data_IF_929457490570
#
_entry.id   IF_929457490570
#
_cell.length_a   1.000
_cell.length_b   1.000
_cell.length_c   1.000
_cell.angle_alpha   90.00
_cell.angle_beta   90.00
_cell.angle_gamma   90.00
#
_symmetry.space_group_name_H-M   'P 1'
#
loop_
_entity.id
_entity.type
_entity.pdbx_description
1 polymer ?
#
# COMPACT_ATOMS: atom_id res chain seq x y z
N UNK A 1 -26.70 13.52 -10.37
CA UNK A 1 -25.92 14.49 -8.64
C UNK A 1 -25.00 13.18 -8.79
N UNK A 2 -23.94 13.54 -8.65
CA UNK A 2 -22.57 12.81 -8.19
C UNK A 2 -22.72 11.96 -7.06
N UNK A 3 -22.82 10.51 -6.83
CA UNK A 3 -22.82 9.97 -5.47
C UNK A 3 -21.66 10.00 -5.24
N UNK A 4 -21.30 10.04 -3.77
CA UNK A 4 -20.24 9.80 -3.15
C UNK A 4 -20.35 8.92 -2.31
N UNK A 5 -18.90 8.26 -2.59
CA UNK A 5 -18.85 6.68 -1.67
C UNK A 5 -18.63 7.28 -0.17
N UNK A 6 -19.10 7.22 0.86
CA UNK A 6 -18.91 7.82 2.06
C UNK A 6 -19.02 6.00 3.48
N UNK A 7 -18.93 4.79 2.62
CA UNK A 7 -18.90 3.88 2.98
C UNK A 7 -17.59 3.67 4.21
N UNK A 8 -17.84 2.05 4.37
CA UNK A 8 -16.80 1.50 5.48
C UNK A 8 -15.34 2.03 4.49
N UNK A 9 -15.29 1.49 3.42
CA UNK A 9 -13.77 1.31 2.98
C UNK A 9 -13.54 2.69 2.84
N UNK A 10 -14.03 4.04 2.73
CA UNK A 10 -13.72 5.73 2.56
C UNK A 10 -13.22 5.65 4.46
N UNK A 11 -13.69 5.40 5.14
CA UNK A 11 -13.64 5.42 6.43
C UNK A 11 -12.24 5.13 6.94
N UNK A 12 -12.26 3.74 6.63
CA UNK A 12 -10.81 3.21 6.30
C UNK A 12 -9.69 3.48 6.03
N UNK A 13 -9.80 4.19 4.56
CA UNK A 13 -8.85 4.59 4.03
C UNK A 13 -8.26 5.95 4.43
N UNK A 14 -9.33 6.78 5.35
CA UNK A 14 -8.74 8.22 5.44
C UNK A 14 -7.58 8.39 6.23
N UNK A 15 -7.28 7.81 7.81
CA UNK A 15 -6.60 7.43 8.31
C UNK A 15 -5.25 7.05 7.74
N UNK A 16 -5.10 6.35 6.65
CA UNK A 16 -3.81 5.96 5.76
C UNK A 16 -3.59 7.49 5.24
N UNK A 17 -4.49 8.35 4.68
CA UNK A 17 -4.43 9.34 3.91
C UNK A 17 -3.40 10.41 4.72
N UNK A 18 -4.25 10.19 5.82
CA UNK A 18 -3.84 11.62 6.98
C UNK A 18 -2.48 11.55 7.87
N UNK A 19 -1.54 10.07 7.42
CA UNK A 19 -0.43 9.87 7.46
C UNK A 19 0.57 9.98 6.32
N UNK A 20 -0.18 9.80 5.46
CA UNK A 20 0.88 10.32 4.20
C UNK A 20 1.13 11.51 4.11
N UNK A 21 -0.23 12.31 4.57
CA UNK A 21 -0.33 13.85 4.09
C UNK A 21 1.36 14.10 5.41
N UNK A 22 0.74 13.89 6.67
CA UNK A 22 1.56 14.00 7.65
C UNK A 22 3.35 13.80 7.37
N UNK A 23 3.49 12.76 6.67
CA UNK A 23 4.74 12.47 6.60
C UNK A 23 5.34 12.98 5.41
N UNK A 24 4.35 13.36 4.03
CA UNK A 24 5.19 14.08 3.28
C UNK A 24 5.25 15.87 3.61
N UNK A 25 3.70 16.44 4.59
CA UNK A 25 4.59 17.59 5.22
C UNK A 25 5.82 17.69 5.91
N UNK A 26 6.24 16.55 6.78
CA UNK A 26 7.17 16.02 7.70
C UNK A 26 8.42 16.46 6.77
N UNK A 27 8.23 15.83 5.59
CA UNK A 27 9.56 15.61 4.50
C UNK A 27 9.63 16.57 4.20
N UNK A 28 9.11 17.76 2.98
CA UNK A 28 9.43 19.10 3.02
C UNK A 28 10.25 19.89 3.76
N UNK A 29 8.95 19.96 5.21
CA UNK A 29 9.71 21.07 5.79
C UNK A 29 11.33 20.58 6.33
N UNK A 30 11.21 19.33 6.63
CA UNK A 30 12.76 18.52 6.87
C UNK A 30 13.91 18.48 5.99
N UNK A 31 14.02 18.28 4.67
CA UNK A 31 14.34 18.65 3.67
C UNK A 31 15.41 20.38 3.38
N UNK A 32 14.74 21.23 4.35
CA UNK A 32 14.24 22.37 3.86
C UNK A 32 13.90 23.00 2.68
N UNK A 33 13.01 22.16 2.06
CA UNK A 33 12.90 22.53 0.23
C UNK A 33 11.81 23.59 0.28
N UNK A 34 10.64 24.15 1.49
CA UNK A 34 9.95 25.09 1.59
C UNK A 34 9.37 25.51 3.25
N UNK A 35 8.91 26.46 2.91
CA UNK A 35 8.55 27.75 4.69
C UNK A 35 7.30 26.19 5.19
N UNK A 36 7.15 26.13 6.19
CA UNK A 36 6.23 25.70 6.96
C UNK A 36 4.64 25.51 6.31
N UNK A 37 4.38 26.65 5.57
CA UNK A 37 3.07 26.96 5.41
C UNK A 37 3.00 25.60 3.96
N UNK A 38 3.92 25.83 3.17
CA UNK A 38 4.05 25.17 1.85
C UNK A 38 4.20 23.75 1.79
N UNK A 39 5.05 23.61 3.06
CA UNK A 39 5.13 21.90 3.71
C UNK A 39 3.57 21.30 4.06
N UNK A 40 2.96 22.42 4.91
CA UNK A 40 1.43 21.75 5.18
C UNK A 40 0.50 21.98 3.91
N UNK A 41 1.00 22.75 3.05
CA UNK A 41 0.08 23.28 1.62
C UNK A 41 -0.15 21.48 1.16
N UNK A 42 1.33 21.18 0.87
CA UNK A 42 1.56 19.95 -0.14
C UNK A 42 1.26 18.43 0.91
N UNK A 43 1.32 18.71 2.38
CA UNK A 43 0.46 17.33 2.98
C UNK A 43 -0.97 17.75 2.86
N UNK A 44 -1.74 18.81 2.81
CA UNK A 44 -3.72 19.06 2.13
C UNK A 44 -3.62 18.89 1.34
N UNK A 45 -2.77 19.26 -0.13
CA UNK A 45 -2.93 18.28 -1.38
C UNK A 45 -3.32 17.30 -1.40
N UNK A 46 -2.47 16.20 -0.91
CA UNK A 46 -2.21 14.62 -0.95
C UNK A 46 -3.65 14.38 -0.27
N UNK A 47 -3.73 14.89 1.05
CA UNK A 47 -4.66 14.58 1.56
C UNK A 47 -6.22 14.49 1.07
N UNK A 48 -6.58 15.71 0.19
CA UNK A 48 -7.85 15.87 -0.28
C UNK A 48 -7.79 15.29 -1.53
N UNK A 49 -6.79 14.77 -1.95
CA UNK A 49 -6.48 14.19 -3.31
C UNK A 49 -6.71 12.83 -3.12
N UNK A 50 -6.50 12.08 -1.65
CA UNK A 50 -6.55 10.97 -1.46
C UNK A 50 -8.09 10.78 -1.26
N UNK A 51 -8.15 11.53 -0.42
CA UNK A 51 -10.03 11.16 0.32
C UNK A 51 -10.67 11.46 -1.05
N UNK A 52 -9.99 12.23 -1.89
CA UNK A 52 -11.31 12.49 -2.85
C UNK A 52 -11.66 11.20 -4.10
N UNK A 53 -10.23 10.28 -4.05
CA UNK A 53 -9.76 9.41 -4.83
C UNK A 53 -10.92 8.02 -4.10
N UNK A 54 -10.82 8.28 -2.74
CA UNK A 54 -11.31 7.07 -1.88
C UNK A 54 -13.15 7.18 -1.86
N UNK A 55 -13.29 8.62 -1.79
CA UNK A 55 -14.97 9.27 -1.91
C UNK A 55 -15.63 9.42 -3.16
N UNK A 56 -14.59 9.56 -4.24
CA UNK A 56 -15.81 9.19 -5.80
C UNK A 56 -16.58 8.48 -6.05
N UNK A 57 -17.66 8.18 -6.32
CA UNK A 57 -17.99 6.94 -7.36
C UNK A 57 -18.05 7.32 -8.66
N UNK A 58 -17.35 8.11 -8.88
CA UNK A 58 -17.25 8.37 -10.38
C UNK A 58 -15.85 7.79 -10.79
N UNK A 59 -16.02 6.78 -12.19
CA UNK A 59 -14.64 6.30 -12.43
C UNK A 59 -13.43 8.07 -13.58
N UNK A 60 -14.57 8.79 -13.82
CA UNK A 60 -14.23 10.00 -14.20
C UNK A 60 -13.35 10.78 -13.09
N UNK A 61 -14.28 10.91 -12.28
CA UNK A 61 -13.73 11.78 -11.21
C UNK A 61 -12.32 11.02 -11.09
N UNK A 62 -12.26 9.74 -10.81
CA UNK A 62 -11.16 8.58 -10.33
C UNK A 62 -10.04 9.14 -11.14
N UNK A 63 -10.02 9.22 -12.78
CA UNK A 63 -9.12 9.51 -13.55
C UNK A 63 -8.89 11.18 -13.18
N UNK A 64 -9.54 12.11 -13.14
CA UNK A 64 -9.13 13.67 -13.14
C UNK A 64 -8.49 13.50 -11.27
N UNK A 65 -9.06 13.23 -10.55
CA UNK A 65 -8.24 13.20 -9.40
C UNK A 65 -6.60 12.90 -9.25
N UNK A 66 -6.84 11.56 -9.95
CA UNK A 66 -5.44 10.70 -9.91
C UNK A 66 -4.26 11.09 -10.90
N UNK A 67 -4.85 12.46 -11.94
CA UNK A 67 -3.92 13.21 -12.58
C UNK A 67 -3.63 14.42 -12.34
N UNK A 68 -4.41 15.23 -11.32
CA UNK A 68 -3.96 16.16 -10.25
C UNK A 68 -3.21 15.66 -9.46
N UNK A 69 -3.36 14.53 -8.47
CA UNK A 69 -1.98 14.29 -7.75
C UNK A 69 -0.92 14.04 -8.53
N UNK A 70 -0.53 13.52 -9.89
CA UNK A 70 0.08 13.42 -10.39
C UNK A 70 0.82 15.08 -10.90
N UNK A 71 -0.24 16.01 -11.04
CA UNK A 71 0.41 16.91 -10.85
C UNK A 71 1.12 18.07 -9.74
N UNK A 72 0.67 17.31 -8.85
CA UNK A 72 0.82 18.05 -7.16
C UNK A 72 2.31 17.07 -7.03
N UNK A 73 2.56 15.89 -7.05
CA UNK A 73 4.22 15.38 -6.99
C UNK A 73 4.94 15.78 -8.01
N UNK A 74 4.90 16.16 -9.36
CA UNK A 74 5.43 16.78 -10.28
C UNK A 74 5.99 17.78 -9.93
N UNK A 75 4.98 18.88 -9.28
CA UNK A 75 5.03 20.02 -8.85
C UNK A 75 6.33 19.94 -7.69
N UNK A 76 5.82 18.96 -6.91
CA UNK A 76 6.80 18.73 -5.77
C UNK A 76 8.04 18.27 -5.60
N UNK A 77 8.40 17.48 -6.86
CA UNK A 77 10.12 16.59 -7.14
C UNK A 77 10.15 17.45 -8.00
N UNK A 78 9.81 18.16 -8.83
CA UNK A 78 10.45 18.88 -10.34
C UNK A 78 10.57 18.05 -11.17
N UNK A 79 10.76 16.66 -11.22
CA UNK A 79 10.34 15.50 -12.40
C UNK A 79 9.32 14.90 -12.24
N UNK A 80 8.91 13.98 -13.27
CA UNK A 80 7.84 13.35 -13.31
C UNK A 80 9.08 11.70 -13.00
N UNK A 81 8.08 10.70 -12.24
CA UNK A 81 8.89 9.75 -11.52
C UNK A 81 8.40 8.51 -12.34
N UNK A 82 9.06 7.91 -13.32
CA UNK A 82 8.72 6.98 -14.64
C UNK A 82 7.67 5.64 -13.65
N UNK A 83 8.13 5.04 -12.86
CA UNK A 83 6.78 4.64 -11.96
C UNK A 83 5.97 4.89 -11.28
N UNK A 84 5.75 6.01 -10.86
CA UNK A 84 4.57 6.84 -10.63
C UNK A 84 3.48 7.06 -11.76
N UNK A 85 4.24 7.67 -12.99
CA UNK A 85 3.45 7.57 -14.38
C UNK A 85 2.80 6.40 -14.85
N UNK A 86 3.78 5.32 -14.57
CA UNK A 86 3.28 3.81 -14.92
C UNK A 86 1.98 3.38 -14.11
N UNK A 87 1.96 3.45 -12.68
CA UNK A 87 0.83 3.19 -11.72
C UNK A 87 -0.22 3.59 -12.45
N UNK A 88 -0.11 5.06 -12.18
CA UNK A 88 -1.21 5.94 -12.54
C UNK A 88 -1.65 5.73 -14.04
N UNK A 89 -0.96 5.14 -14.91
CA UNK A 89 -1.37 4.84 -16.41
C UNK A 89 -2.32 3.89 -16.33
N UNK A 90 -1.71 2.66 -15.86
CA UNK A 90 -2.52 1.36 -15.45
C UNK A 90 -3.81 1.45 -14.98
N UNK A 91 -3.86 2.41 -13.73
CA UNK A 91 -5.47 2.28 -12.98
C UNK A 91 -5.84 3.48 -13.92
N UNK A 92 -5.41 4.84 -14.74
CA UNK A 92 -6.39 5.51 -15.23
C UNK A 92 -6.96 4.80 -16.74
N UNK A 93 -6.02 3.88 -17.06
CA UNK A 93 -6.68 2.82 -18.52
C UNK A 93 -7.76 2.05 -18.31
N UNK A 94 -7.77 1.17 -16.97
CA UNK A 94 -8.62 0.14 -16.38
C UNK A 94 -10.14 0.94 -16.30
N UNK A 95 -9.56 2.33 -15.65
CA UNK A 95 -11.07 3.11 -15.47
C UNK A 95 -11.94 3.63 -17.02
N UNK A 96 -10.87 3.92 -17.64
CA UNK A 96 -11.58 4.12 -19.15
C UNK A 96 -11.91 3.13 -19.57
N UNK A 97 -11.11 1.80 -19.88
CA UNK A 97 -12.01 0.95 -20.27
C UNK A 97 -13.47 0.75 -19.39
N UNK A 98 -13.46 0.64 -18.41
CA UNK A 98 -14.75 0.49 -17.48
C UNK A 98 -15.59 1.36 -18.33
N UNK A 99 -15.58 2.74 -18.85
CA UNK A 99 -16.04 3.87 -19.04
C UNK A 99 -16.50 3.09 -19.87
N UNK A 100 -15.91 3.06 -20.97
CA UNK A 100 -16.22 3.16 -22.60
C UNK A 100 -16.88 1.85 -23.25
N UNK A 101 -16.34 0.94 -22.41
CA UNK A 101 -16.95 -0.88 -22.67
C UNK A 101 -17.84 -1.33 -21.96
N UNK A 102 -17.33 -1.00 -20.56
CA UNK A 102 -19.06 -1.22 -19.55
C UNK A 102 -19.74 -0.08 -19.25
N UNK A 103 -19.98 1.48 -20.16
CA UNK A 103 -20.78 1.67 -19.73
C UNK A 103 -21.08 2.05 -18.15
N UNK A 104 -20.25 2.17 -17.68
CA UNK A 104 -19.61 2.43 -15.89
C UNK A 104 -19.63 3.82 -15.82
N UNK A 105 -20.81 4.06 -15.33
CA UNK A 105 -20.98 6.15 -15.01
C UNK A 105 -20.44 6.13 -13.33
N UNK A 106 -20.77 5.08 -12.30
CA UNK A 106 -20.30 4.89 -11.38
C UNK A 106 -19.95 3.83 -10.65
N UNK A 107 -19.35 3.53 -10.07
CA UNK A 107 -18.27 2.16 -9.00
C UNK A 107 -19.23 1.14 -8.46
N UNK A 108 -20.28 2.22 -7.93
CA UNK A 108 -21.75 1.10 -7.33
C UNK A 108 -22.00 0.15 -9.01
N UNK A 109 -22.17 0.60 -10.09
CA UNK A 109 -22.32 -0.40 -11.27
C UNK A 109 -21.28 -1.21 -11.49
N UNK A 110 -19.74 -1.47 -11.25
CA UNK A 110 -18.94 -2.01 -11.51
C UNK A 110 -19.36 -3.54 -11.72
N UNK A 111 -20.12 -3.60 -10.40
CA UNK A 111 -20.22 -5.49 -10.39
C UNK A 111 -21.44 -6.12 -11.40
N UNK A 112 -22.04 -4.94 -11.39
CA UNK A 112 -23.48 -5.42 -12.81
C UNK A 112 -22.33 -4.78 -14.38
N UNK A 113 -21.58 -4.63 -14.36
CA UNK A 113 -21.12 -4.18 -15.83
C UNK A 113 -20.96 -4.88 -16.66
N UNK A 114 -21.95 -4.76 -17.96
CA UNK A 114 -21.62 -6.19 -19.29
C UNK A 114 -20.53 -5.71 -19.86
N UNK A 115 -19.36 -6.05 -19.21
CA UNK A 115 -18.32 -6.34 -20.03
C UNK A 115 -17.82 -7.67 -20.70
N UNK A 116 -17.60 -8.30 -21.37
CA UNK A 116 -17.43 -9.42 -22.80
C UNK A 116 -16.23 -9.58 -21.85
N UNK A 117 -15.68 -10.84 -21.90
CA UNK A 117 -14.58 -11.35 -21.01
C UNK A 117 -13.36 -10.99 -21.37
N UNK A 118 -12.92 -10.51 -22.59
CA UNK A 118 -11.39 -10.11 -23.35
C UNK A 118 -11.53 -8.95 -21.86
N UNK A 119 -12.86 -7.92 -22.38
CA UNK A 119 -11.98 -6.35 -21.72
C UNK A 119 -12.17 -6.52 -20.03
N UNK A 120 -13.27 -7.37 -19.46
CA UNK A 120 -12.93 -7.72 -18.03
C UNK A 120 -11.47 -8.20 -17.76
N UNK A 121 -11.20 -9.11 -18.48
CA UNK A 121 -9.54 -9.49 -18.09
C UNK A 121 -8.49 -8.79 -18.27
N UNK A 122 -8.94 -7.35 -19.17
CA UNK A 122 -7.73 -6.36 -19.52
C UNK A 122 -8.20 -5.73 -18.62
N UNK A 123 -9.18 -5.02 -17.66
CA UNK A 123 -9.18 -4.43 -16.36
C UNK A 123 -9.10 -5.19 -15.23
N UNK A 124 -8.64 -6.32 -14.98
CA UNK A 124 -7.92 -6.92 -14.23
C UNK A 124 -7.01 -7.10 -14.28
N UNK A 125 -6.27 -7.28 -15.24
CA UNK A 125 -5.18 -7.46 -15.42
C UNK A 125 -4.20 -6.33 -15.38
N UNK A 126 -5.30 -4.95 -15.75
CA UNK A 126 -4.27 -3.83 -15.89
C UNK A 126 -4.09 -3.02 -14.51
N UNK A 127 -5.30 -3.74 -13.09
CA UNK A 127 -5.04 -3.02 -11.90
C UNK A 127 -4.17 -4.36 -11.31
N UNK A 128 -4.12 -5.27 -11.68
CA UNK A 128 -3.14 -6.42 -10.86
C UNK A 128 -2.10 -6.26 -11.33
N UNK A 129 -1.10 -5.38 -12.60
CA UNK A 129 0.07 -5.17 -13.15
C UNK A 129 0.32 -4.04 -12.17
N UNK A 130 -0.73 -2.52 -12.01
CA UNK A 130 -0.79 -2.06 -10.90
C UNK A 130 -0.27 -1.94 -9.66
N UNK A 131 -0.70 -2.86 -9.30
CA UNK A 131 -0.42 -3.27 -7.88
C UNK A 131 0.20 -4.29 -7.45
N UNK A 132 1.19 -4.86 -8.91
CA UNK A 132 2.73 -5.08 -9.37
C UNK A 132 3.48 -4.09 -8.51
N UNK A 133 3.25 -3.61 -9.73
CA UNK A 133 3.75 -2.16 -9.80
C UNK A 133 3.91 -0.74 -8.25
N UNK A 134 2.88 -1.60 -7.81
CA UNK A 134 2.37 -0.75 -6.58
C UNK A 134 3.40 -1.32 -5.63
N UNK A 135 4.14 -2.33 -5.30
CA UNK A 135 4.61 -3.52 -4.37
C UNK A 135 6.35 -3.43 -4.87
N UNK A 136 6.36 -3.62 -5.71
CA UNK A 136 7.57 -3.96 -5.86
C UNK A 136 9.13 -2.86 -4.95
N UNK A 137 10.05 -3.17 -4.78
CA UNK A 137 11.41 -2.42 -4.05
C UNK A 137 11.58 -1.04 -5.02
N UNK A 138 11.52 -0.70 -4.90
CA UNK A 138 12.16 1.00 -5.21
C UNK A 138 13.78 1.28 -4.97
N UNK A 139 14.37 2.27 -6.07
CA UNK A 139 15.76 2.20 -5.80
C UNK A 139 15.55 3.23 -4.50
N UNK A 140 16.76 3.56 -3.58
CA UNK A 140 16.67 3.98 -2.14
C UNK A 140 16.18 5.37 -2.65
N UNK A 141 16.77 5.80 -3.75
CA UNK A 141 16.64 7.87 -4.21
C UNK A 141 15.36 7.88 -4.36
N UNK A 142 14.51 6.78 -5.20
CA UNK A 142 13.02 7.08 -5.21
C UNK A 142 12.40 7.29 -3.91
N UNK A 143 12.52 6.37 -3.01
CA UNK A 143 11.79 5.98 -1.50
C UNK A 143 10.80 6.93 -0.96
N UNK A 144 11.50 8.55 -1.19
CA UNK A 144 10.75 9.90 -0.77
C UNK A 144 9.86 10.42 -1.72
N UNK A 145 10.11 9.71 -3.21
CA UNK A 145 8.89 10.33 -3.96
C UNK A 145 7.87 8.64 -4.32
N UNK A 146 7.62 8.00 -3.74
CA UNK A 146 6.85 6.88 -3.54
C UNK A 146 6.17 7.13 -2.16
N UNK A 147 4.67 7.31 -2.38
CA UNK A 147 3.84 6.74 -0.96
C UNK A 147 4.07 6.07 -0.36
N UNK A 148 4.15 5.94 1.29
CA UNK A 148 4.89 4.53 2.27
C UNK A 148 3.56 4.34 2.33
N UNK A 149 2.44 4.99 2.68
CA UNK A 149 1.01 4.47 3.09
C UNK A 149 0.03 4.31 2.12
N UNK A 150 -0.30 4.66 1.39
CA UNK A 150 -1.74 4.77 0.84
C UNK A 150 -1.43 4.73 -0.53
N UNK A 151 -1.11 3.80 -1.83
CA UNK A 151 -1.37 3.30 -3.15
C UNK A 151 -2.56 3.56 -3.73
N UNK A 152 -2.66 4.85 -4.60
CA UNK A 152 -3.46 4.47 -5.45
C UNK A 152 -3.95 3.60 -6.20
N UNK A 153 -3.25 2.85 -6.15
CA UNK A 153 -3.72 0.95 -6.75
C UNK A 153 -4.08 0.28 -5.66
N UNK A 154 -4.50 0.30 -4.69
CA UNK A 154 -5.37 -0.53 -3.86
C UNK A 154 -6.89 0.41 -3.85
N UNK A 155 -6.86 1.66 -3.60
CA UNK A 155 -8.07 2.38 -3.53
C UNK A 155 -9.02 1.86 -4.96
N UNK A 156 -7.83 2.14 -6.13
CA UNK A 156 -8.80 1.68 -7.78
C UNK A 156 -9.04 0.05 -7.57
N UNK A 157 -8.28 -0.57 -6.86
CA UNK A 157 -8.43 -2.25 -6.88
C UNK A 157 -9.44 -2.89 -5.98
N UNK A 158 -9.59 -2.18 -4.91
CA UNK A 158 -10.94 -2.41 -4.26
C UNK A 158 -12.40 -1.72 -4.92
N UNK A 159 -12.54 -0.46 -5.83
CA UNK A 159 -13.34 0.03 -6.18
C UNK A 159 -13.92 -0.65 -7.46
N UNK A 160 -12.33 -1.08 -8.61
CA UNK A 160 -12.78 -1.68 -9.50
C UNK A 160 -12.36 -3.18 -9.59
N UNK A 161 -11.46 -3.65 -9.48
CA UNK A 161 -11.19 -5.40 -9.63
C UNK A 161 -12.01 -6.18 -8.41
N UNK A 162 -12.32 -5.73 -7.43
CA UNK A 162 -12.86 -6.72 -6.16
C UNK A 162 -14.53 -6.55 -6.67
N UNK A 163 -15.09 -5.73 -7.43
CA UNK A 163 -16.62 -6.10 -7.61
C UNK A 163 -16.89 -6.53 -9.07
N UNK A 164 -15.55 -6.48 -9.85
CA UNK A 164 -15.71 -7.35 -11.51
C UNK A 164 -15.70 -8.12 -11.05
N UNK A 165 -14.45 -8.94 -9.66
CA UNK A 165 -14.09 -10.27 -10.03
C UNK A 165 -15.10 -11.33 -9.43
N UNK A 166 -16.07 -11.00 -8.83
CA UNK A 166 -16.77 -11.32 -8.31
C UNK A 166 -17.59 -12.79 -9.45
N UNK A 167 -17.23 -12.56 -10.89
CA UNK A 167 -17.58 -13.31 -12.22
C UNK A 167 -16.51 -13.77 -13.01
N UNK A 168 -15.50 -13.84 -11.94
CA UNK A 168 -13.97 -14.66 -12.46
C UNK A 168 -13.41 -15.22 -11.93
N UNK A 169 -13.95 -16.72 -11.41
CA UNK A 169 -13.13 -17.31 -10.28
C UNK A 169 -11.53 -17.58 -9.91
N UNK A 170 -10.61 -17.71 -11.74
CA UNK A 170 -9.89 -17.76 -11.86
C UNK A 170 -8.77 -16.33 -11.06
N UNK A 171 -9.54 -15.06 -10.79
CA UNK A 171 -8.79 -13.89 -10.34
C UNK A 171 -8.55 -14.47 -9.20
N UNK A 172 -9.95 -14.86 -8.16
CA UNK A 172 -10.06 -14.95 -6.75
C UNK A 172 -8.67 -16.03 -6.52
N UNK A 173 -8.47 -16.86 -7.51
CA UNK A 173 -7.18 -18.12 -7.27
C UNK A 173 -5.89 -17.56 -7.03
N UNK A 174 -5.76 -17.10 -8.32
CA UNK A 174 -4.38 -16.22 -9.07
C UNK A 174 -3.83 -15.10 -8.35
N UNK A 175 -4.70 -14.19 -7.62
CA UNK A 175 -4.19 -13.00 -7.32
C UNK A 175 -3.47 -13.02 -5.95
N UNK A 176 -4.41 -13.78 -5.26
CA UNK A 176 -3.67 -13.85 -3.25
C UNK A 176 -2.84 -14.95 -3.69
N UNK A 177 -2.39 -15.94 -4.55
CA UNK A 177 -1.28 -16.37 -4.52
C UNK A 177 -0.31 -15.70 -4.77
N UNK A 178 -0.30 -14.52 -5.96
CA UNK A 178 0.55 -13.56 -6.43
C UNK A 178 1.06 -12.82 -5.52
N UNK A 179 0.00 -12.19 -4.25
CA UNK A 179 0.23 -11.09 -3.30
C UNK A 179 1.09 -11.76 -2.40
N UNK A 180 1.14 -13.37 -2.10
CA UNK A 180 2.04 -13.97 -1.10
C UNK A 180 3.29 -14.13 -1.79
N UNK A 181 3.69 -14.59 -2.96
CA UNK A 181 5.07 -14.99 -3.31
C UNK A 181 5.42 -13.28 -3.29
N UNK A 182 5.20 -12.51 -3.97
CA UNK A 182 6.20 -10.99 -4.18
C UNK A 182 6.14 -10.25 -2.43
N UNK A 183 5.21 -10.59 -1.22
CA UNK A 183 5.52 -10.92 0.31
C UNK A 183 6.73 -11.45 0.48
N UNK A 184 6.51 -12.95 -0.06
CA UNK A 184 7.71 -13.49 0.65
C UNK A 184 9.11 -13.10 -0.10
N UNK A 185 9.11 -12.90 -1.32
CA UNK A 185 10.12 -12.00 -2.23
C UNK A 185 10.45 -11.06 -1.56
N UNK A 186 9.83 -9.78 -0.91
CA UNK A 186 10.16 -8.99 -0.04
C UNK A 186 10.65 -9.06 1.01
N UNK A 187 10.24 -10.08 1.99
CA UNK A 187 10.79 -10.70 3.16
C UNK A 187 11.76 -11.71 3.00
N UNK A 188 11.85 -12.18 2.06
CA UNK A 188 13.91 -12.65 1.90
C UNK A 188 14.87 -11.62 1.10
N UNK A 189 14.11 -10.94 0.70
CA UNK A 189 15.22 -9.63 0.31
C UNK A 189 15.54 -8.74 1.34
N UNK A 190 14.50 -8.46 2.33
CA UNK A 190 15.05 -7.75 3.46
C UNK A 190 15.61 -8.72 4.76
N UNK A 191 15.21 -10.27 4.74
CA UNK A 191 16.90 -11.19 5.22
C UNK A 191 18.00 -11.09 4.69
N UNK A 192 17.89 -10.77 3.37
CA UNK A 192 19.85 -10.82 2.83
C UNK A 192 19.59 -9.21 2.71
N UNK A 193 19.12 -8.01 3.43
CA UNK A 193 19.86 -6.87 3.69
C UNK A 193 20.30 -6.73 4.91
N UNK A 194 19.76 -7.52 6.00
CA UNK A 194 20.40 -7.82 7.49
C UNK A 194 21.70 -8.67 7.43
N UNK A 195 21.92 -9.26 6.27
CA UNK A 195 22.99 -10.15 6.80
C UNK A 195 24.55 -9.39 5.36
N UNK A 196 23.94 -8.45 4.73
CA UNK A 196 24.63 -7.11 4.25
C UNK A 196 24.92 -5.91 4.84
N UNK A 197 24.01 -5.80 6.14
CA UNK A 197 24.31 -4.91 7.05
C UNK A 197 25.71 -4.52 7.18
N UNK A 198 26.73 -5.07 7.39
CA UNK A 198 28.40 -4.48 7.40
C UNK A 198 28.61 -4.05 6.41
N UNK A 199 28.20 -3.88 5.50
CA UNK A 199 28.18 -3.60 4.31
C UNK A 199 28.09 -2.54 3.64
N UNK A 200 26.98 -1.18 4.32
CA UNK A 200 26.18 -0.30 3.76
C UNK A 200 26.46 0.59 4.99
N UNK A 201 26.25 1.77 3.92
CA UNK A 201 26.15 3.17 4.66
C UNK A 201 24.57 2.51 5.73
N UNK A 202 24.97 2.83 6.98
CA UNK A 202 23.83 3.05 7.92
C UNK A 202 22.07 3.62 7.40
N UNK A 203 22.54 5.04 6.74
CA UNK A 203 20.99 5.53 5.55
C UNK A 203 20.71 4.58 4.54
N UNK A 204 21.35 4.07 4.29
CA UNK A 204 21.00 3.32 2.92
C UNK A 204 20.68 1.75 3.46
N UNK A 205 21.19 1.19 4.30
CA UNK A 205 19.91 0.09 4.99
C UNK A 205 18.96 0.45 5.48
N UNK A 206 18.77 1.75 6.19
CA UNK A 206 17.22 2.25 6.32
C UNK A 206 16.51 2.04 5.82
N UNK A 207 16.48 2.84 4.72
CA UNK A 207 16.06 2.90 3.82
C UNK A 207 15.68 1.83 2.60
N UNK A 208 16.37 0.53 2.49
CA UNK A 208 16.04 -0.55 1.89
C UNK A 208 15.12 -1.56 2.65
N UNK A 209 15.51 -1.07 4.47
CA UNK A 209 14.50 -1.76 5.35
C UNK A 209 12.87 -1.38 5.34
N UNK A 210 12.41 -0.11 4.92
CA UNK A 210 11.36 0.78 5.01
C UNK A 210 10.75 0.04 3.83
N UNK A 211 11.34 -0.03 2.61
CA UNK A 211 11.07 -0.19 0.85
C UNK A 211 10.31 -1.57 0.33
N UNK A 212 11.20 -2.43 1.51
CA UNK A 212 10.74 -3.83 1.44
C UNK A 212 9.80 -4.35 2.48
N UNK A 213 9.71 -3.58 3.87
CA UNK A 213 8.58 -3.74 4.96
C UNK A 213 7.27 -3.34 3.88
N UNK A 214 7.41 -2.17 3.15
CA UNK A 214 6.52 -1.43 2.86
C UNK A 214 5.86 -2.47 1.33
N UNK A 215 6.50 -3.55 1.06
CA UNK A 215 6.36 -4.52 0.02
C UNK A 215 5.60 -5.57 0.45
N UNK A 216 6.23 -5.99 1.86
CA UNK A 216 5.52 -6.97 2.56
C UNK A 216 4.03 -6.00 2.94
N UNK A 217 3.87 -5.26 3.53
CA UNK A 217 2.76 -4.65 4.25
C UNK A 217 1.31 -4.57 2.88
N UNK A 218 2.15 -4.04 1.79
CA UNK A 218 1.08 -4.02 0.83
C UNK A 218 0.81 -5.28 -0.08
N UNK A 219 1.77 -6.65 0.30
CA UNK A 219 1.39 -7.63 0.01
C UNK A 219 0.14 -8.31 0.42
N UNK A 220 0.40 -8.17 1.98
CA UNK A 220 -0.97 -8.79 2.94
C UNK A 220 -2.59 -7.72 2.52
N UNK A 221 -2.29 -6.66 2.61
CA UNK A 221 -3.58 -6.08 2.10
C UNK A 221 -3.81 -6.49 0.90
N UNK A 222 -3.38 -6.52 -0.41
CA UNK A 222 -3.52 -7.29 -1.67
C UNK A 222 -3.63 -8.76 -1.23
N UNK A 223 -3.50 -9.70 -0.74
CA UNK A 223 -3.93 -11.02 -0.15
C UNK A 223 -5.21 -10.74 0.10
N UNK A 224 -4.98 -9.78 1.23
CA UNK A 224 -6.39 -10.32 2.09
C UNK A 224 -7.98 -9.44 1.08
N UNK A 225 -7.91 -8.47 0.26
CA UNK A 225 -8.66 -7.60 -0.41
C UNK A 225 -8.77 -8.53 -1.38
N UNK A 226 -7.95 -9.63 -2.35
CA UNK A 226 -8.28 -10.57 -2.97
C UNK A 226 -8.83 -11.99 -2.63
N UNK A 227 -8.67 -12.04 -1.45
CA UNK A 227 -9.21 -13.35 -0.40
C UNK A 227 -10.43 -13.81 -1.47
N UNK A 228 -11.53 -12.96 -1.46
CA UNK A 228 -13.03 -13.25 -1.08
C UNK A 228 -13.42 -13.06 0.12
N UNK A 229 -13.03 -13.22 0.78
CA UNK A 229 -13.24 -13.40 2.41
C UNK A 229 -13.18 -12.12 2.85
N UNK A 230 -14.50 -12.17 4.23
CA UNK A 230 -15.04 -10.98 4.53
C UNK A 230 -13.98 -10.40 5.73
N UNK A 231 -13.97 -11.79 6.41
CA UNK A 231 -13.08 -11.37 7.46
C UNK A 231 -11.38 -11.28 7.13
N UNK A 232 -11.25 -11.92 6.23
CA UNK A 232 -9.44 -11.53 5.70
C UNK A 232 -9.73 -9.73 5.12
N UNK A 233 -10.80 -9.31 4.12
CA UNK A 233 -11.22 -8.46 3.60
C UNK A 233 -10.72 -6.80 4.98
N UNK A 234 -11.55 -7.49 6.07
CA UNK A 234 -11.50 -6.34 7.12
C UNK A 234 -10.35 -6.02 7.68
N UNK A 235 -9.47 -7.71 8.14
CA UNK A 235 -8.00 -7.60 8.05
C UNK A 235 -6.70 -6.59 7.00
N UNK A 236 -6.92 -7.07 5.92
CA UNK A 236 -6.19 -6.38 5.28
C UNK A 236 -6.17 -4.50 5.28
N UNK A 237 -7.84 -4.19 5.54
CA UNK A 237 -7.91 -3.05 6.03
C UNK A 237 -7.41 -2.31 7.10
N UNK A 238 -7.48 -3.15 8.12
CA UNK A 238 -6.53 -3.19 9.12
C UNK A 238 -5.10 -2.81 9.34
N UNK A 239 -4.46 -3.90 8.62
CA UNK A 239 -3.36 -4.28 8.50
C UNK A 239 -2.64 -3.32 7.37
N UNK A 240 -3.55 -2.78 6.39
CA UNK A 240 -2.85 -1.32 6.25
C UNK A 240 -3.13 -0.51 6.74
N UNK A 241 -3.87 0.10 7.99
CA UNK A 241 -3.51 0.73 8.82
C UNK A 241 -2.40 0.53 9.60
N UNK A 242 -2.44 -0.15 10.24
CA UNK A 242 -1.14 -1.03 11.63
C UNK A 242 0.08 -0.72 10.69
N UNK A 243 0.25 -0.92 9.49
CA UNK A 243 1.41 -1.08 8.49
C UNK A 243 2.02 0.37 8.23
N UNK A 244 0.96 0.65 8.04
CA UNK A 244 1.27 2.52 7.42
C UNK A 244 1.62 3.35 9.15
N UNK A 245 1.45 3.11 10.70
CA UNK A 245 1.60 3.62 11.25
C UNK A 245 2.66 3.11 11.91
N UNK A 246 3.50 1.66 11.47
CA UNK A 246 4.31 1.13 11.60
C UNK A 246 5.19 1.94 10.61
N UNK A 247 5.24 1.75 9.54
CA UNK A 247 6.45 2.65 8.77
C UNK A 247 6.27 3.90 9.31
N UNK A 248 6.02 4.78 9.53
CA UNK A 248 6.51 6.07 9.93
C UNK A 248 7.29 5.82 11.67
N UNK A 249 6.33 4.77 12.06
CA UNK A 249 7.44 4.55 13.56
C UNK A 249 8.72 3.98 13.23
N UNK A 250 9.19 3.42 12.28
CA UNK A 250 10.40 2.85 11.98
C UNK A 250 10.74 3.55 11.01
N UNK A 251 10.70 4.55 10.20
CA UNK A 251 11.06 6.07 9.56
C UNK A 251 11.50 7.03 10.79
N UNK A 252 10.90 7.15 11.46
CA UNK A 252 10.63 8.51 12.43
C UNK A 252 11.85 8.20 13.55
N UNK A 253 12.32 6.18 13.97
CA UNK A 253 13.07 5.81 14.63
C UNK A 253 14.09 5.72 13.90
N UNK A 254 13.93 5.18 13.03
CA UNK A 254 15.84 4.51 11.91
C UNK A 254 16.50 6.35 11.47
N UNK A 255 15.41 6.83 11.03
CA UNK A 255 16.48 8.44 10.49
C UNK A 255 16.76 9.14 11.71
N UNK A 256 16.39 9.15 13.38
CA UNK A 256 16.52 9.69 14.51
C UNK A 256 17.80 9.38 14.72
N UNK A 257 19.06 10.17 15.25
CA UNK A 257 20.09 9.99 16.09
C UNK A 257 19.69 11.18 17.20
N UNK A 258 19.71 10.53 18.62
CA UNK A 258 20.28 9.30 19.05
C UNK A 258 18.39 8.42 19.06
N UNK A 259 18.46 7.44 18.87
CA UNK A 259 17.21 7.14 18.93
C UNK A 259 16.84 6.64 20.63
N UNK A 260 15.87 6.30 21.33
CA UNK A 260 15.22 6.20 22.30
C UNK A 260 15.08 4.44 22.13
N UNK A 261 15.64 3.54 22.87
CA UNK A 261 15.92 1.98 22.46
C UNK A 261 13.87 1.84 22.93
N UNK A 262 13.39 2.61 23.58
CA UNK A 262 12.12 2.15 23.70
C UNK A 262 10.95 2.52 22.51
N UNK A 263 11.32 3.47 21.46
CA UNK A 263 10.75 3.93 20.55
C UNK A 263 11.03 3.02 19.29
N UNK A 264 12.35 2.23 19.26
CA UNK A 264 12.37 1.48 18.24
C UNK A 264 12.08 0.21 18.64
N UNK A 265 12.00 -0.64 20.01
CA UNK A 265 10.98 -1.53 20.00
C UNK A 265 9.75 -1.34 20.44
N UNK A 266 9.13 -0.50 20.24
CA UNK A 266 7.70 -0.48 19.43
C UNK A 266 7.47 -0.07 17.96
N UNK A 267 8.14 0.57 17.53
CA UNK A 267 7.97 0.74 16.62
C UNK A 267 8.01 -1.03 15.45
N UNK A 268 9.55 -1.91 16.56
CA UNK A 268 9.16 -3.01 16.09
C UNK A 268 8.47 -3.74 16.25
N UNK A 269 7.73 -3.84 17.52
CA UNK A 269 6.41 -4.32 17.92
C UNK A 269 4.82 -4.09 17.24
N UNK A 270 5.07 -3.04 16.28
CA UNK A 270 4.09 -2.52 15.50
C UNK A 270 4.08 -3.70 13.98
N UNK A 271 5.35 -3.61 13.96
CA UNK A 271 5.83 -3.67 12.59
C UNK A 271 5.89 -5.52 12.12
N UNK A 272 6.16 -5.77 13.49
CA UNK A 272 5.59 -7.29 13.81
C UNK A 272 4.57 -7.89 14.41
N UNK A 273 3.53 -6.78 14.19
CA UNK A 273 2.72 -7.17 14.95
C UNK A 273 2.48 -8.01 16.41
N UNK A 274 2.92 -7.19 17.53
CA UNK A 274 3.07 -8.21 18.49
C UNK A 274 1.84 -8.29 19.24
N UNK A 275 1.58 -9.04 20.01
CA UNK A 275 0.04 -8.88 20.96
C UNK A 275 0.07 -7.93 22.03
N UNK A 276 -1.61 -7.32 21.41
CA UNK A 276 -1.32 -6.12 21.92
C UNK A 276 -1.11 -4.44 21.30
N UNK A 277 -1.07 -5.18 19.75
CA UNK A 277 -0.95 -4.17 18.80
C UNK A 277 -2.32 -4.27 17.72
N UNK A 278 -2.74 -3.08 17.03
CA UNK A 278 -3.23 -3.01 16.51
C UNK A 278 -3.05 -4.23 14.94
N UNK A 279 -1.84 -4.33 14.77
CA UNK A 279 -1.18 -4.93 13.85
C UNK A 279 -1.28 -6.74 14.26
N UNK A 280 -1.64 -7.02 15.24
CA UNK A 280 -1.77 -8.34 15.75
C UNK A 280 -3.19 -8.88 15.17
N UNK A 281 -4.02 -7.80 15.92
CA UNK A 281 -5.89 -7.67 15.22
C UNK A 281 -5.61 -8.13 13.94
N UNK A 282 -5.03 -7.32 12.99
CA UNK A 282 -4.95 -7.27 11.74
C UNK A 282 -4.42 -8.71 11.05
N UNK A 283 -3.30 -9.37 11.72
CA UNK A 283 -2.72 -10.58 11.19
C UNK A 283 -3.49 -11.83 11.72
N UNK A 284 -4.46 -11.70 12.87
CA UNK A 284 -5.51 -12.57 13.09
C UNK A 284 -6.39 -12.50 12.29
N UNK A 285 -7.59 -11.57 11.96
CA UNK A 285 -8.56 -11.42 11.06
C UNK A 285 -8.06 -11.78 9.51
N UNK A 286 -6.71 -12.06 9.30
CA UNK A 286 -6.33 -12.76 7.73
C UNK A 286 -5.93 -13.38 8.01
N UNK A 287 -5.29 -14.46 9.05
CA UNK A 287 -5.06 -15.74 9.01
C UNK A 287 -6.60 -16.66 9.08
N UNK A 288 -7.09 -16.11 10.04
CA UNK A 288 -8.34 -17.20 10.26
C UNK A 288 -9.41 -16.97 8.86
N UNK A 289 -9.43 -15.43 8.47
CA UNK A 289 -10.32 -15.74 7.13
C UNK A 289 -9.52 -16.18 5.89
N UNK A 290 -8.24 -15.94 6.11
CA UNK A 290 -8.34 -16.82 5.02
C UNK A 290 -8.28 -18.55 5.45
N UNK A 291 -8.09 -18.97 6.54
CA UNK A 291 -8.22 -20.51 6.87
C UNK A 291 -9.63 -20.88 6.43
N UNK A 292 -10.73 -20.19 6.12
CA UNK A 292 -11.91 -20.98 6.34
C UNK A 292 -12.00 -21.57 5.06
N UNK A 293 -11.52 -20.47 3.81
CA UNK A 293 -11.61 -20.68 2.49
C UNK A 293 -10.11 -21.68 1.77
N UNK A 294 -9.01 -21.32 2.53
CA UNK A 294 -7.69 -21.55 1.50
C UNK A 294 -6.36 -21.71 2.38
N UNK A 295 -6.93 -22.72 3.33
CA UNK A 295 -5.95 -23.36 4.48
C UNK A 295 -4.38 -23.39 3.75
N UNK A 296 -4.13 -23.32 2.74
CA UNK A 296 -2.39 -23.30 2.07
C UNK A 296 -2.28 -22.11 2.21
N UNK A 297 -3.11 -21.03 1.54
CA UNK A 297 -2.79 -19.68 1.31
C UNK A 297 -2.63 -19.24 3.10
N UNK A 298 -3.45 -19.61 4.26
CA UNK A 298 -2.80 -18.64 5.29
C UNK A 298 -2.06 -19.32 5.85
N UNK A 299 -1.82 -20.61 5.84
CA UNK A 299 -0.32 -21.37 5.67
C UNK A 299 1.12 -20.59 5.23
N UNK A 300 1.02 -20.32 3.96
CA UNK A 300 2.17 -19.38 3.14
C UNK A 300 1.40 -17.68 4.00
N UNK A 301 0.42 -17.43 4.30
CA UNK A 301 0.63 -15.52 4.94
C UNK A 301 1.63 -15.98 6.39
N UNK A 302 1.24 -16.82 7.10
CA UNK A 302 1.81 -16.92 8.81
C UNK A 302 3.40 -17.36 8.39
N UNK A 303 3.60 -18.29 7.57
CA UNK A 303 5.27 -17.93 7.08
C UNK A 303 6.20 -17.08 6.77
N UNK A 304 5.39 -16.56 5.49
CA UNK A 304 6.11 -14.87 5.71
C UNK A 304 5.81 -14.03 6.37
N UNK A 305 5.15 -13.84 7.28
CA UNK A 305 4.63 -13.01 8.63
C UNK A 305 6.07 -13.39 9.38
N UNK A 306 6.28 -14.55 9.69
CA UNK A 306 7.28 -15.29 10.64
C UNK A 306 8.70 -14.68 10.26
N UNK A 307 8.67 -14.45 8.49
CA UNK A 307 9.74 -14.79 7.75
C UNK A 307 10.25 -13.22 7.85
N UNK A 308 9.43 -12.31 7.80
CA UNK A 308 9.60 -10.66 7.92
C UNK A 308 9.77 -10.33 9.35
N UNK A 309 9.33 -11.45 10.59
CA UNK A 309 9.22 -10.51 11.90
C UNK A 309 10.93 -10.75 12.08
N UNK A 310 11.19 -12.16 11.59
CA UNK A 310 12.79 -12.65 11.71
C UNK A 310 14.02 -11.80 11.07
N UNK A 311 13.76 -11.19 9.81
CA UNK A 311 14.20 -10.55 8.98
C UNK A 311 13.97 -8.91 9.84
N UNK A 312 13.49 -8.43 10.22
CA UNK A 312 13.02 -6.81 10.76
C UNK A 312 13.92 -7.27 12.17
N UNK A 313 13.74 -8.24 12.79
CA UNK A 313 14.65 -8.36 14.05
C UNK A 313 16.32 -8.17 13.93
N UNK A 314 16.56 -9.47 12.68
CA UNK A 314 17.89 -8.81 12.58
C UNK A 314 18.55 -7.84 12.03
N UNK A 315 17.49 -6.89 11.40
CA UNK A 315 18.35 -5.60 10.87
C UNK A 315 18.73 -4.71 11.93
N UNK A 316 17.60 -4.70 12.69
CA UNK A 316 17.29 -3.38 13.65
C UNK A 316 18.40 -3.72 14.66
N UNK A 317 18.63 -5.26 15.22
CA UNK A 317 19.96 -5.54 16.29
C UNK A 317 21.34 -5.15 15.54
N UNK A 318 21.28 -5.01 14.05
CA UNK A 318 22.64 -4.44 13.45
C UNK A 318 22.58 -3.25 13.60
N UNK A 319 21.22 -2.30 13.38
CA UNK A 319 21.22 -1.18 13.73
C UNK A 319 21.46 -0.37 15.10
N UNK A 320 21.08 -1.32 15.98
CA UNK A 320 20.76 -0.19 17.70
C UNK A 320 22.44 -1.13 18.22
N UNK A 321 22.82 -2.40 17.89
CA UNK A 321 24.25 -2.50 18.68
C UNK A 321 25.25 -1.56 17.92
N UNK A 322 25.18 -1.05 17.02
CA UNK A 322 26.43 -0.34 16.38
C UNK A 322 26.23 1.35 16.89
#
# INVERSE_FOLDING_TARGET
MSDWMFDAFFWLVLPVAGLEALRIARSERKRERRSLGGALLFGALEFLTLGLLAATASPLVFVVAGALRMSVVYAREGKLWVRGVAKTTLVSLAAVVLLAMGHVQSFTGVAGAELGETWRLVVLGLLTAACLVAILPVRVADEPRETLAAPLTFIAFARMAMPLSADEPRFALIVPVLAAVVGLLCALWLLSAGTRANHFEPATLVSELLVCERGVVLSFVWLGLSSGEHLAGVGALLEWWSGALALLALEASLRRRPLTKSMAFFAMGMAVCLPGTMGFVAEDLLAHGLLELRPLLAAAFVGVAALNAAALYLAIVNIIVD
#
